data_IF_652233001269
#
_entry.id   IF_652233001269
#
_cell.length_a   1.000
_cell.length_b   1.000
_cell.length_c   1.000
_cell.angle_alpha   90.00
_cell.angle_beta   90.00
_cell.angle_gamma   90.00
#
_symmetry.space_group_name_H-M   'P 1'
#
loop_
_entity.id
_entity.type
_entity.pdbx_description
1 polymer ?
#
# COMPACT_ATOMS: atom_id res chain seq x y z
N UNK A 1 16.18 19.75 -14.40
CA UNK A 1 15.48 19.21 -13.45
C UNK A 1 15.34 18.10 -13.79
N UNK A 2 14.57 17.33 -14.59
CA UNK A 2 14.23 15.46 -15.04
C UNK A 2 15.29 14.79 -14.60
N UNK A 3 16.18 14.63 -15.35
CA UNK A 3 17.41 14.08 -14.69
C UNK A 3 17.78 13.90 -13.46
N UNK A 4 17.40 14.94 -12.82
CA UNK A 4 17.96 14.94 -10.88
C UNK A 4 16.48 14.27 -10.16
N UNK A 5 15.55 14.63 -10.84
CA UNK A 5 14.18 13.71 -10.25
C UNK A 5 14.30 11.89 -10.29
N UNK A 6 14.95 11.92 -11.73
CA UNK A 6 15.09 10.58 -11.92
C UNK A 6 16.22 9.91 -10.95
N UNK A 7 17.46 10.76 -10.84
CA UNK A 7 18.56 9.47 -10.55
C UNK A 7 18.05 9.68 -8.63
N UNK A 8 17.01 10.94 -8.02
CA UNK A 8 16.77 10.59 -6.63
C UNK A 8 15.46 9.40 -6.56
N UNK A 9 15.32 9.13 -7.20
CA UNK A 9 14.19 8.36 -7.75
C UNK A 9 15.13 6.94 -7.68
N UNK A 10 15.36 7.14 -8.60
CA UNK A 10 16.61 5.36 -8.75
C UNK A 10 17.26 5.21 -7.06
N UNK A 11 18.02 6.27 -6.75
CA UNK A 11 18.41 6.13 -5.63
C UNK A 11 17.85 5.06 -4.67
N UNK A 12 15.99 6.32 -4.39
CA UNK A 12 15.26 5.96 -3.16
C UNK A 12 15.07 4.33 -3.72
N UNK A 13 14.74 3.49 -4.94
CA UNK A 13 14.64 2.61 -5.06
C UNK A 13 15.37 1.16 -4.78
N UNK A 14 16.40 1.73 -5.54
CA UNK A 14 17.83 0.56 -4.89
C UNK A 14 18.38 0.84 -3.57
N UNK A 15 18.09 1.78 -2.97
CA UNK A 15 18.47 2.09 -1.57
C UNK A 15 17.57 0.87 -0.96
N UNK A 16 16.01 1.38 -1.31
CA UNK A 16 15.10 0.70 -0.23
C UNK A 16 14.70 -0.94 -0.56
N UNK A 17 14.73 -1.15 -1.25
CA UNK A 17 15.47 -2.49 -1.86
C UNK A 17 16.48 -3.48 -1.13
N UNK A 18 17.67 -2.63 -1.43
CA UNK A 18 19.18 -3.13 -0.83
C UNK A 18 18.63 -3.54 0.56
N UNK A 19 18.54 -2.60 1.28
CA UNK A 19 17.69 -2.81 2.80
C UNK A 19 16.59 -3.57 3.37
N UNK A 20 15.66 -3.64 2.36
CA UNK A 20 14.45 -4.22 2.80
C UNK A 20 15.43 -5.98 2.65
N UNK A 21 15.97 -5.96 1.39
CA UNK A 21 16.54 -7.72 1.26
C UNK A 21 16.97 -7.97 2.40
N UNK A 22 18.63 -7.27 2.46
CA UNK A 22 19.54 -7.23 3.95
C UNK A 22 18.93 -7.67 5.13
N UNK A 23 17.47 -6.65 5.22
CA UNK A 23 16.90 -6.54 6.41
C UNK A 23 16.35 -7.69 7.00
N UNK A 24 15.33 -7.88 6.03
CA UNK A 24 14.44 -9.03 6.04
C UNK A 24 15.47 -10.90 6.08
N UNK A 25 16.47 -10.80 5.68
CA UNK A 25 17.59 -11.51 5.94
C UNK A 25 18.60 -11.53 7.38
N UNK A 26 18.36 -10.54 8.00
CA UNK A 26 18.67 -9.98 9.56
C UNK A 26 17.67 -10.33 10.45
N UNK A 27 16.36 -9.84 10.16
CA UNK A 27 15.23 -10.28 11.01
C UNK A 27 15.23 -12.06 10.78
N UNK A 28 15.27 -12.60 9.86
CA UNK A 28 14.91 -14.12 9.45
C UNK A 28 16.02 -14.77 11.05
N UNK A 29 17.80 -14.44 10.57
CA UNK A 29 18.41 -14.60 11.62
C UNK A 29 17.93 -14.51 13.04
N UNK A 30 17.72 -13.30 13.33
CA UNK A 30 17.26 -13.09 14.89
C UNK A 30 16.19 -13.55 15.28
N UNK A 31 14.79 -14.28 14.26
CA UNK A 31 14.32 -15.10 15.02
C UNK A 31 14.66 -16.31 15.16
N UNK A 32 15.77 -16.92 14.18
CA UNK A 32 16.06 -18.02 14.29
C UNK A 32 17.16 -18.68 15.45
N UNK A 33 17.98 -17.24 15.56
CA UNK A 33 19.02 -17.29 16.94
C UNK A 33 18.15 -16.78 18.39
N UNK A 34 17.59 -16.25 18.11
CA UNK A 34 16.87 -15.19 19.87
C UNK A 34 15.56 -15.70 20.00
N UNK A 35 15.52 -17.07 20.33
CA UNK A 35 14.23 -17.40 21.13
C UNK A 35 14.03 -16.25 21.95
N UNK A 36 12.06 -16.34 21.62
CA UNK A 36 11.04 -15.59 22.29
C UNK A 36 10.44 -16.27 23.93
N UNK A 37 10.43 -15.67 25.08
CA UNK A 37 9.66 -16.68 26.19
C UNK A 37 8.18 -16.53 25.74
N UNK A 38 7.22 -15.90 24.89
CA UNK A 38 6.25 -15.96 24.33
C UNK A 38 6.02 -15.99 23.09
N UNK A 39 5.18 -16.91 22.44
CA UNK A 39 4.57 -16.81 21.56
C UNK A 39 4.11 -15.17 21.25
N UNK A 40 3.27 -14.68 21.74
CA UNK A 40 2.56 -13.28 21.66
C UNK A 40 3.95 -11.91 21.33
N UNK A 41 5.08 -12.40 21.29
CA UNK A 41 5.93 -11.45 21.21
C UNK A 41 6.74 -11.34 19.70
N UNK A 42 6.50 -12.71 18.88
CA UNK A 42 6.87 -12.72 17.92
C UNK A 42 6.53 -11.54 16.67
N UNK A 43 4.78 -11.43 16.95
CA UNK A 43 4.08 -10.36 15.80
C UNK A 43 5.14 -8.96 16.37
N UNK A 44 5.05 -8.78 18.06
CA UNK A 44 5.58 -7.56 18.15
C UNK A 44 7.15 -7.31 17.44
N UNK A 45 7.64 -8.10 17.42
CA UNK A 45 9.10 -8.43 16.90
C UNK A 45 9.15 -8.23 15.89
N UNK A 46 8.69 -8.65 15.00
CA UNK A 46 8.29 -8.13 13.51
C UNK A 46 7.93 -7.02 13.24
N UNK A 47 6.81 -6.22 13.91
CA UNK A 47 6.64 -4.83 13.90
C UNK A 47 7.75 -4.25 14.26
N UNK A 48 8.58 -3.85 15.38
CA UNK A 48 9.65 -3.33 15.43
C UNK A 48 10.88 -3.31 14.67
N UNK A 49 10.90 -4.62 14.05
CA UNK A 49 11.89 -4.70 12.67
C UNK A 49 11.38 -4.03 11.68
N UNK A 50 10.25 -4.24 11.21
CA UNK A 50 9.70 -3.47 9.95
C UNK A 50 9.76 -2.11 10.51
N UNK A 51 9.54 -1.14 11.71
CA UNK A 51 9.98 0.15 12.32
C UNK A 51 11.50 0.25 11.85
N UNK A 52 12.38 -0.58 12.39
CA UNK A 52 13.59 -0.17 12.39
C UNK A 52 14.00 -0.39 10.75
N UNK A 53 13.83 -0.99 9.80
CA UNK A 53 14.37 -1.08 8.22
C UNK A 53 13.61 0.49 7.83
N UNK A 54 12.38 0.57 7.89
CA UNK A 54 11.82 1.98 7.72
C UNK A 54 12.48 2.85 8.34
N UNK A 55 12.85 3.48 9.59
CA UNK A 55 13.76 4.53 9.41
C UNK A 55 15.36 4.40 8.94
N UNK A 56 15.83 3.44 9.35
CA UNK A 56 17.01 2.56 8.72
C UNK A 56 17.25 3.08 7.01
N UNK A 57 16.49 2.75 6.07
CA UNK A 57 15.94 3.16 4.54
C UNK A 57 15.65 4.88 4.81
N UNK A 58 15.32 5.28 5.67
CA UNK A 58 14.96 6.73 5.60
C UNK A 58 15.85 7.52 5.96
N UNK A 59 16.62 7.21 7.14
CA UNK A 59 18.37 7.79 6.89
C UNK A 59 19.56 7.62 6.18
N UNK A 60 19.02 6.72 4.94
CA UNK A 60 20.15 6.18 3.97
C UNK A 60 19.59 6.79 2.55
N UNK A 61 18.79 8.24 2.45
CA UNK A 61 18.19 8.47 1.42
C UNK A 61 16.93 7.38 1.10
N UNK A 62 16.61 6.74 1.19
CA UNK A 62 16.44 5.52 0.88
C UNK A 62 14.66 5.32 0.77
N UNK A 63 13.69 4.33 0.19
CA UNK A 63 12.23 4.37 0.37
C UNK A 63 11.89 3.92 1.35
N UNK A 64 11.63 3.99 2.57
CA UNK A 64 11.27 3.25 3.95
C UNK A 64 10.14 2.57 3.73
N UNK A 65 9.21 2.98 2.99
CA UNK A 65 7.97 1.97 2.71
C UNK A 65 8.46 1.28 1.46
N UNK A 66 9.34 0.91 1.06
CA UNK A 66 9.63 -0.05 -0.09
C UNK A 66 10.50 -1.29 0.39
N UNK A 67 11.32 -0.59 1.66
CA UNK A 67 12.08 -1.52 2.39
C UNK A 67 11.41 -2.47 3.53
N UNK A 68 10.51 -1.71 3.95
CA UNK A 68 9.46 -2.69 4.90
C UNK A 68 8.71 -3.89 3.48
N UNK A 69 8.27 -3.25 2.36
CA UNK A 69 7.56 -3.87 1.65
C UNK A 69 8.46 -5.11 1.12
N UNK A 70 9.52 -4.61 0.56
CA UNK A 70 10.55 -6.16 -0.11
C UNK A 70 10.90 -7.30 1.29
N UNK A 71 10.81 -6.91 2.73
CA UNK A 71 10.86 -7.25 3.59
C UNK A 71 10.14 -8.61 4.08
N UNK A 72 8.65 -7.48 4.16
CA UNK A 72 7.51 -7.97 4.37
C UNK A 72 7.49 -9.64 3.37
N UNK A 73 7.57 -9.19 1.94
CA UNK A 73 7.89 -10.19 0.51
C UNK A 73 8.52 -11.02 1.02
N UNK A 74 10.10 -10.84 1.25
CA UNK A 74 10.90 -11.92 1.95
C UNK A 74 10.30 -12.69 2.78
N UNK A 75 10.16 -12.47 3.99
CA UNK A 75 9.72 -12.60 5.37
C UNK A 75 8.75 -13.93 5.06
N UNK A 76 7.66 -12.97 4.09
CA UNK A 76 6.78 -13.84 4.01
C UNK A 76 6.60 -15.17 2.88
N UNK A 77 7.50 -15.26 2.28
CA UNK A 77 8.03 -16.50 1.87
C UNK A 77 9.03 -17.61 2.36
N UNK A 78 9.51 -16.86 3.03
CA UNK A 78 10.12 -17.67 4.41
C UNK A 78 9.63 -18.87 5.15
N UNK A 79 10.18 -19.78 5.26
CA UNK A 79 10.00 -20.64 6.61
C UNK A 79 10.16 -20.29 7.70
N UNK A 80 9.17 -19.26 8.29
CA UNK A 80 9.52 -18.97 9.72
C UNK A 80 8.48 -19.67 10.98
N UNK A 81 9.01 -19.84 12.06
CA UNK A 81 8.31 -20.50 12.91
C UNK A 81 6.87 -18.85 13.58
N UNK A 82 5.82 -19.24 13.97
CA UNK A 82 4.75 -18.28 14.11
C UNK A 82 4.58 -17.55 12.81
N UNK A 83 4.27 -17.87 11.62
CA UNK A 83 4.35 -17.26 10.74
C UNK A 83 2.72 -16.88 10.50
N UNK A 84 2.14 -17.75 11.25
CA UNK A 84 0.51 -17.51 10.77
C UNK A 84 -0.20 -16.24 11.88
N UNK A 85 0.50 -16.45 13.44
CA UNK A 85 0.54 -15.32 14.16
C UNK A 85 0.60 -14.22 13.54
N UNK A 86 2.21 -13.69 13.46
CA UNK A 86 2.66 -12.70 12.86
C UNK A 86 1.61 -12.26 11.85
N UNK A 87 1.21 -12.67 11.03
CA UNK A 87 0.10 -12.82 9.74
C UNK A 87 -1.05 -12.02 9.90
N UNK A 88 -1.80 -12.67 10.97
CA UNK A 88 -2.43 -12.59 11.67
C UNK A 88 -2.88 -11.35 12.59
N UNK A 89 -1.45 -11.08 12.99
CA UNK A 89 -1.35 -9.68 13.79
C UNK A 89 -1.31 -8.74 12.74
N UNK A 90 -0.61 -8.80 11.32
CA UNK A 90 -0.66 -7.28 10.66
C UNK A 90 -1.57 -7.33 9.93
N UNK A 91 -2.76 -8.37 9.29
CA UNK A 91 -3.83 -8.53 8.73
C UNK A 91 -4.78 -7.92 9.85
N UNK A 92 -4.59 -7.82 11.38
CA UNK A 92 -5.47 -7.10 11.91
C UNK A 92 -5.09 -5.90 12.31
N UNK A 93 -3.54 -4.99 12.11
CA UNK A 93 -3.54 -4.19 12.36
C UNK A 93 -3.60 -3.85 11.01
N UNK A 94 -3.44 -3.83 9.78
CA UNK A 94 -3.71 -3.07 8.66
C UNK A 94 -5.34 -2.95 9.11
N UNK A 95 -5.93 -3.75 8.99
CA UNK A 95 -7.77 -3.27 9.31
C UNK A 95 -7.73 -2.45 9.82
N UNK A 96 -7.44 -2.16 11.09
CA UNK A 96 -7.28 -1.10 11.78
C UNK A 96 -7.17 0.38 11.69
N UNK A 97 -6.11 0.38 10.92
CA UNK A 97 -5.06 1.46 10.22
C UNK A 97 -6.07 2.02 9.33
N UNK A 98 -6.81 0.74 8.42
CA UNK A 98 -7.30 1.10 7.07
C UNK A 98 -8.53 1.74 8.01
N UNK A 99 -9.82 1.25 8.92
CA UNK A 99 -10.61 1.89 9.50
C UNK A 99 -10.40 3.54 9.87
N UNK A 100 -9.34 3.42 11.02
CA UNK A 100 -8.85 4.82 11.15
C UNK A 100 -8.58 5.70 9.67
N UNK A 101 -8.02 5.75 9.09
CA UNK A 101 -7.82 6.26 8.16
C UNK A 101 -8.90 6.66 7.40
N UNK A 102 -9.81 5.93 7.08
CA UNK A 102 -11.04 6.16 6.31
C UNK A 102 -12.24 6.97 7.65
N UNK A 103 -12.00 6.82 9.06
CA UNK A 103 -12.46 7.43 10.12
C UNK A 103 -11.70 9.18 9.94
N UNK A 104 -10.48 8.83 9.94
CA UNK A 104 -10.12 10.39 9.53
C UNK A 104 -10.34 10.87 8.55
N UNK A 105 -10.30 10.49 7.30
CA UNK A 105 -11.04 10.80 5.52
C UNK A 105 -12.42 11.85 6.21
N UNK A 106 -13.62 10.96 6.58
CA UNK A 106 -14.57 11.41 6.65
C UNK A 106 -14.70 12.36 7.82
N UNK A 107 -13.90 12.71 8.54
CA UNK A 107 -13.83 13.84 9.04
C UNK A 107 -13.12 15.36 8.34
N UNK A 108 -12.00 15.23 7.70
CA UNK A 108 -11.16 15.94 7.01
C UNK A 108 -12.28 16.18 5.49
N UNK A 109 -12.78 15.53 4.95
CA UNK A 109 -13.32 15.71 3.45
C UNK A 109 -14.74 16.85 3.52
N UNK A 110 -14.38 17.98 3.18
CA UNK A 110 -15.53 19.25 2.68
C UNK A 110 -16.40 18.70 2.00
N UNK A 111 -17.72 18.64 2.05
CA UNK A 111 -18.69 17.90 1.40
C UNK A 111 -19.02 18.39 0.03
N UNK A 112 -18.67 20.39 0.66
CA UNK A 112 -18.74 21.41 0.00
C UNK A 112 -18.24 21.52 -1.40
N UNK A 113 -16.86 21.41 -0.68
CA UNK A 113 -16.07 21.07 -2.22
C UNK A 113 -16.39 19.96 -2.49
N UNK A 114 -16.56 18.89 -2.60
CA UNK A 114 -17.24 17.74 -2.83
C UNK A 114 -18.23 18.08 -4.11
N UNK A 115 -19.41 18.04 -3.32
CA UNK A 115 -20.62 18.50 -4.33
C UNK A 115 -20.02 19.87 -5.71
N UNK A 116 -18.98 20.40 -4.89
CA UNK A 116 -18.22 21.35 -6.99
C UNK A 116 -18.39 20.25 -7.73
N UNK A 117 -18.86 20.88 -8.97
CA UNK A 117 -18.68 20.19 -10.46
C UNK A 117 -17.34 20.05 -11.08
N UNK A 118 -16.38 21.44 -10.43
CA UNK A 118 -15.07 21.30 -11.16
C UNK A 118 -14.27 19.93 -10.18
N UNK A 119 -14.58 19.63 -8.86
CA UNK A 119 -14.55 18.39 -8.26
C UNK A 119 -14.96 16.90 -8.54
N UNK A 120 -15.94 16.74 -8.59
CA UNK A 120 -16.46 15.61 -8.65
C UNK A 120 -16.65 14.89 -10.04
N UNK A 121 -16.80 15.88 -11.22
CA UNK A 121 -17.01 15.80 -12.51
C UNK A 121 -15.68 15.27 -12.99
N UNK A 122 -14.52 15.76 -12.80
CA UNK A 122 -12.58 15.05 -13.32
C UNK A 122 -12.09 14.40 -12.11
N UNK A 123 -13.05 13.56 -10.95
CA UNK A 123 -12.52 12.60 -10.29
C UNK A 123 -13.41 11.56 -11.00
N UNK A 124 -15.08 11.81 -11.12
CA UNK A 124 -15.28 10.65 -11.41
C UNK A 124 -14.94 10.09 -13.01
N UNK A 125 -14.63 10.90 -13.92
CA UNK A 125 -14.00 10.95 -15.35
C UNK A 125 -12.17 10.35 -14.76
N UNK A 126 -11.64 10.66 -14.29
CA UNK A 126 -10.48 9.81 -14.08
C UNK A 126 -10.25 8.78 -13.24
N UNK A 127 -11.41 8.36 -12.16
CA UNK A 127 -11.44 7.28 -12.01
C UNK A 127 -12.51 5.95 -13.09
N UNK A 128 -12.82 6.53 -13.85
CA UNK A 128 -13.57 5.46 -15.15
C UNK A 128 -12.21 5.19 -16.06
N UNK A 129 -11.73 6.23 -16.08
CA UNK A 129 -10.22 6.01 -17.43
C UNK A 129 -9.17 5.38 -16.53
N UNK A 130 -8.90 5.25 -15.21
CA UNK A 130 -7.99 4.48 -14.82
C UNK A 130 -8.81 2.92 -14.54
N UNK A 131 -9.92 3.09 -13.99
CA UNK A 131 -10.94 1.51 -13.65
C UNK A 131 -10.98 1.01 -15.70
N UNK A 132 -11.04 1.74 -16.72
CA UNK A 132 -11.63 0.46 -17.56
C UNK A 132 -10.35 0.73 -18.74
N UNK A 133 -9.53 1.60 -18.49
CA UNK A 133 -8.32 1.93 -19.16
C UNK A 133 -7.28 1.84 -19.26
N UNK A 134 -6.64 2.63 -17.51
CA UNK A 134 -4.99 2.34 -17.26
C UNK A 134 -4.96 0.78 -16.76
N UNK A 135 -5.85 0.42 -16.29
CA UNK A 135 -5.79 -1.44 -15.47
C UNK A 135 -5.53 -1.95 -16.52
N UNK A 136 -6.90 -2.19 -17.47
CA UNK A 136 -6.72 -3.11 -18.40
C UNK A 136 -5.56 -2.80 -18.96
N UNK A 137 -4.99 -2.17 -19.71
CA UNK A 137 -3.78 -1.76 -20.15
C UNK A 137 -2.74 -2.50 -20.08
N UNK A 138 -2.36 -2.08 -18.52
CA UNK A 138 -1.26 -2.22 -17.73
C UNK A 138 -1.10 -3.62 -17.19
N UNK A 139 -2.70 -4.07 -16.86
CA UNK A 139 -2.68 -5.40 -15.73
C UNK A 139 -2.85 -6.74 -17.05
N UNK A 140 -3.11 -6.57 -18.18
CA UNK A 140 -3.57 -7.74 -19.03
C UNK A 140 -2.39 -8.39 -19.21
N UNK A 141 -1.20 -7.68 -19.61
CA UNK A 141 0.28 -7.75 -19.90
C UNK A 141 0.64 -8.66 -18.86
N UNK A 142 0.22 -8.31 -17.47
CA UNK A 142 1.02 -9.05 -16.92
C UNK A 142 0.48 -10.24 -16.46
N UNK A 143 -0.93 -10.63 -16.12
CA UNK A 143 -1.80 -11.87 -16.52
C UNK A 143 -1.89 -13.00 -17.88
N UNK A 144 -0.76 -12.83 -18.93
CA UNK A 144 -0.69 -12.94 -19.87
C UNK A 144 0.69 -14.32 -19.41
N UNK A 145 -0.29 -15.49 -19.66
CA UNK A 145 0.40 -16.61 -18.69
C UNK A 145 0.00 -16.78 -17.32
N UNK A 146 -0.73 -16.32 -16.91
CA UNK A 146 -1.27 -17.00 -15.15
C UNK A 146 -2.29 -17.90 -15.45
N UNK A 147 -3.12 -18.63 -16.56
CA UNK A 147 -3.65 -20.04 -16.61
C UNK A 147 -4.86 -19.01 -15.93
N UNK A 148 -5.25 -18.24 -15.39
CA UNK A 148 -6.68 -17.77 -15.16
C UNK A 148 -7.51 -17.53 -16.39
N UNK A 149 -8.64 -17.66 -15.96
CA UNK A 149 -10.01 -17.73 -16.85
C UNK A 149 -10.03 -16.22 -17.75
N UNK A 150 -11.06 -15.94 -18.46
CA UNK A 150 -11.24 -15.06 -18.77
C UNK A 150 -11.73 -13.88 -17.77
N UNK A 151 -12.98 -14.39 -17.10
CA UNK A 151 -13.97 -13.93 -15.79
C UNK A 151 -13.04 -13.38 -14.85
N UNK A 152 -11.85 -14.91 -14.14
CA UNK A 152 -11.10 -14.44 -13.71
C UNK A 152 -10.41 -13.03 -13.91
N UNK A 153 -9.77 -12.82 -15.07
CA UNK A 153 -8.33 -11.43 -15.50
C UNK A 153 -9.52 -10.05 -15.15
N UNK A 154 -10.74 -10.01 -15.94
CA UNK A 154 -12.01 -9.29 -15.87
C UNK A 154 -12.09 -8.69 -14.35
N UNK A 155 -12.25 -9.41 -13.67
CA UNK A 155 -12.47 -9.56 -12.23
C UNK A 155 -11.61 -9.09 -11.30
N UNK A 156 -10.20 -9.46 -11.98
CA UNK A 156 -8.57 -8.69 -11.30
C UNK A 156 -8.45 -7.32 -11.49
N UNK A 157 -8.74 -6.93 -12.75
CA UNK A 157 -8.50 -5.82 -13.33
C UNK A 157 -9.17 -4.71 -12.61
N UNK A 158 -10.59 -5.38 -12.36
CA UNK A 158 -11.53 -4.53 -12.09
C UNK A 158 -11.58 -4.04 -10.52
N UNK A 159 -11.28 -4.90 -9.98
CA UNK A 159 -11.80 -5.35 -8.75
C UNK A 159 -9.85 -4.94 -7.83
N UNK A 160 -9.02 -3.92 -8.63
CA UNK A 160 -8.02 -3.73 -8.40
C UNK A 160 -7.89 -3.81 -6.55
N UNK A 161 -6.77 -3.72 -5.73
CA UNK A 161 -6.80 -3.55 -4.41
C UNK A 161 -6.91 -1.61 -4.34
N UNK A 162 -7.51 -1.28 -3.41
CA UNK A 162 -6.97 0.40 -2.90
C UNK A 162 -7.21 0.35 -1.55
N UNK A 163 -6.59 0.89 -0.80
CA UNK A 163 -6.18 1.15 0.33
C UNK A 163 -6.37 2.55 0.58
N UNK A 164 -6.74 2.79 2.10
CA UNK A 164 -6.24 4.09 2.38
C UNK A 164 -4.86 5.11 1.87
N UNK A 165 -4.29 4.18 1.48
CA UNK A 165 -2.92 5.04 0.73
C UNK A 165 -2.96 5.93 -0.10
N UNK A 166 -4.25 6.28 -1.24
CA UNK A 166 -3.97 7.30 -2.00
C UNK A 166 -4.95 8.55 -1.00
N UNK A 167 -5.55 7.96 -0.44
CA UNK A 167 -6.39 9.40 0.31
C UNK A 167 -5.52 10.25 1.16
N UNK A 168 -4.26 9.44 1.85
CA UNK A 168 -3.57 9.80 3.05
C UNK A 168 -2.33 10.23 2.33
N UNK A 169 -1.88 9.97 0.68
CA UNK A 169 -0.95 10.96 -0.17
C UNK A 169 -1.58 12.16 -0.40
N UNK A 170 -2.99 12.28 -0.90
CA UNK A 170 -3.80 13.10 -1.53
C UNK A 170 -4.52 14.12 -0.25
N UNK A 171 -4.43 13.83 1.43
CA UNK A 171 -4.25 14.78 2.25
C UNK A 171 -2.81 15.80 2.86
N UNK A 172 -1.97 14.86 1.99
CA UNK A 172 -0.68 16.04 2.02
C UNK A 172 -0.83 17.10 1.29
N UNK A 173 -1.32 16.94 -0.33
CA UNK A 173 -1.75 17.99 -0.84
C UNK A 173 -2.51 19.32 -0.22
N UNK A 174 -2.91 19.23 0.97
CA UNK A 174 -4.31 20.14 1.43
C UNK A 174 -3.43 21.63 1.89
N UNK A 175 -1.99 21.80 2.35
CA UNK A 175 -1.47 22.91 2.27
C UNK A 175 -1.28 23.25 1.49
N UNK A 176 -1.60 23.07 0.14
CA UNK A 176 -1.26 23.59 -1.15
C UNK A 176 -1.93 24.37 -1.51
N UNK A 177 -1.92 25.35 -1.96
CA UNK A 177 -3.44 26.36 -2.88
C UNK A 177 -4.20 25.95 -3.38
N UNK A 178 -4.51 24.73 -3.95
CA UNK A 178 -4.88 24.38 -4.88
C UNK A 178 -5.26 22.84 -4.25
N UNK A 179 -4.76 22.52 -2.91
CA UNK A 179 -5.21 21.09 -2.35
C UNK A 179 -6.66 20.63 -1.71
N UNK A 180 -7.44 21.11 -1.51
CA UNK A 180 -8.60 20.99 -1.22
C UNK A 180 -9.53 20.15 -2.22
N UNK A 181 -9.45 21.34 -3.53
CA UNK A 181 -9.61 21.06 -4.91
C UNK A 181 -8.98 19.36 -5.05
N UNK A 182 -7.77 19.13 -5.15
CA UNK A 182 -7.40 18.46 -6.07
C UNK A 182 -7.02 17.14 -4.98
N UNK A 183 -7.12 17.11 -3.45
CA UNK A 183 -7.36 16.01 -2.25
C UNK A 183 -8.93 15.43 -2.90
N UNK A 184 -9.78 16.81 -2.95
CA UNK A 184 -11.77 16.48 -3.48
C UNK A 184 -11.58 15.21 -4.84
N UNK A 185 -10.67 15.47 -6.18
CA UNK A 185 -10.43 14.83 -7.03
C UNK A 185 -10.15 13.20 -6.71
N UNK A 186 -9.31 13.44 -5.63
CA UNK A 186 -8.69 12.22 -5.18
C UNK A 186 -9.51 10.81 -4.25
N UNK A 187 -10.17 11.80 -3.61
CA UNK A 187 -11.03 11.11 -3.31
C UNK A 187 -12.25 10.65 -3.74
N UNK A 188 -13.04 11.31 -4.43
CA UNK A 188 -13.90 10.94 -5.86
C UNK A 188 -13.19 9.58 -6.44
N UNK A 189 -12.21 9.67 -6.71
CA UNK A 189 -11.34 8.26 -7.52
C UNK A 189 -11.47 7.50 -6.57
N UNK A 190 -11.27 7.50 -5.64
CA UNK A 190 -11.30 6.22 -4.55
C UNK A 190 -12.60 5.81 -4.22
N UNK A 191 -13.72 6.57 -3.90
CA UNK A 191 -14.74 5.79 -3.67
C UNK A 191 -15.25 5.57 -5.33
N UNK A 192 -15.83 6.35 -6.44
CA UNK A 192 -15.69 5.76 -7.84
C UNK A 192 -15.84 4.31 -8.07
N UNK A 193 -14.27 4.31 -7.66
CA UNK A 193 -13.78 2.74 -8.08
C UNK A 193 -14.42 1.66 -7.40
N UNK A 194 -15.17 -0.07 -8.16
CA UNK A 194 -15.52 -0.60 -7.01
C UNK A 194 -14.37 -1.39 -5.39
N UNK A 195 -14.81 -1.35 -5.20
CA UNK A 195 -14.19 -1.82 -3.84
C UNK A 195 -14.85 -3.30 -3.83
N UNK A 196 -13.48 -4.11 -3.50
CA UNK A 196 -13.62 -5.65 -3.48
C UNK A 196 -13.67 -5.90 -2.29
N UNK A 197 -15.02 -5.72 -1.46
CA UNK A 197 -15.12 -6.36 -0.33
C UNK A 197 -15.07 -7.53 0.09
N UNK A 198 -14.03 -7.86 1.10
CA UNK A 198 -13.94 -9.37 1.84
C UNK A 198 -15.05 -10.07 1.94
N UNK A 199 -15.07 -10.65 0.85
CA UNK A 199 -15.57 -11.87 0.84
C UNK A 199 -15.16 -13.47 0.06
N UNK A 200 -14.09 -13.35 0.34
CA UNK A 200 -12.96 -14.79 -0.26
C UNK A 200 -13.13 -15.55 1.19
N UNK A 201 -13.45 -15.20 1.88
CA UNK A 201 -12.72 -15.76 3.51
C UNK A 201 -13.79 -16.79 3.99
N UNK A 202 -15.15 -17.15 3.17
CA UNK A 202 -15.56 -18.16 3.27
C UNK A 202 -16.09 -19.75 2.36
N UNK A 203 -15.17 -19.51 1.45
CA UNK A 203 -14.86 -20.90 0.70
C UNK A 203 -13.91 -21.85 1.01
#
# INVERSE_FOLDING_TARGET
ALGHVAGTFALQMVVGVAVGVLGAHALLQLVRRVPLPSEALHPVRSLLGAGALFGLASVLHGSGFLAVFVAGVVLGQARSPYRLEVRRFHAALASLGEVVAFAFLGLTVDLHVLARSDVWLPGLVLGLVLALVIRPVLGTPLLVGSGLSRGERAFVLLTGLKGAVPLLLGSLLLPEAHGSRLYGVVVVVVLALPQAGASLDDA
#
